data_IF_959628593339
#
_entry.id   IF_959628593339
#
_cell.length_a   1.000
_cell.length_b   1.000
_cell.length_c   1.000
_cell.angle_alpha   90.00
_cell.angle_beta   90.00
_cell.angle_gamma   90.00
#
_symmetry.space_group_name_H-M   'P 1'
#
loop_
_entity.id
_entity.type
_entity.pdbx_description
1 polymer ?
#
# COMPACT_ATOMS: atom_id res chain seq x y z
N UNK A 1 -12.75 -3.83 -3.38
CA UNK A 1 -12.94 -3.09 -1.91
C UNK A 1 -13.04 -4.08 -1.13
N UNK A 2 -14.45 -4.96 -0.89
CA UNK A 2 -14.61 -5.22 0.32
C UNK A 2 -13.15 -6.27 0.50
N UNK A 3 -12.57 -7.05 -0.33
CA UNK A 3 -11.64 -8.32 0.63
C UNK A 3 -10.62 -6.99 1.20
N UNK A 4 -10.32 -5.73 0.84
CA UNK A 4 -9.36 -4.94 1.77
C UNK A 4 -10.00 -4.70 2.57
N UNK A 5 -11.28 -3.92 3.10
CA UNK A 5 -12.13 -3.81 4.19
C UNK A 5 -11.98 -5.21 5.34
N UNK A 6 -12.27 -6.68 4.76
CA UNK A 6 -12.22 -7.90 5.08
C UNK A 6 -11.18 -8.22 5.76
N UNK A 7 -10.00 -7.66 5.03
CA UNK A 7 -8.84 -8.16 5.77
C UNK A 7 -8.06 -7.25 6.57
N UNK A 8 -8.78 -5.85 6.47
CA UNK A 8 -8.67 -4.59 7.88
C UNK A 8 -9.32 -5.58 9.10
N UNK A 9 -10.49 -5.85 8.67
CA UNK A 9 -10.66 -6.18 10.27
C UNK A 9 -10.64 -8.05 10.82
N UNK A 10 -10.11 -8.66 10.18
CA UNK A 10 -9.07 -9.83 10.50
C UNK A 10 -8.19 -9.39 11.04
N UNK A 11 -7.33 -8.32 10.66
CA UNK A 11 -6.45 -8.17 11.18
C UNK A 11 -6.60 -7.49 12.33
N UNK A 12 -7.25 -6.84 12.23
CA UNK A 12 -7.40 -5.84 13.79
C UNK A 12 -8.41 -7.20 14.84
N UNK A 13 -9.12 -8.32 14.63
CA UNK A 13 -9.57 -9.21 15.47
C UNK A 13 -8.22 -10.52 15.89
N UNK A 14 -7.22 -10.33 14.94
CA UNK A 14 -6.08 -10.73 15.49
C UNK A 14 -5.24 -10.23 16.59
N UNK A 15 -5.41 -8.62 16.32
CA UNK A 15 -4.60 -8.28 17.44
C UNK A 15 -3.40 -7.62 16.52
N UNK A 16 -3.16 -7.65 15.48
CA UNK A 16 -2.18 -7.24 14.39
C UNK A 16 -2.24 -5.77 14.15
N UNK A 17 -1.16 -5.23 14.49
CA UNK A 17 -0.61 -4.01 14.24
C UNK A 17 0.01 -4.03 12.86
N UNK A 18 -0.93 -3.67 12.06
CA UNK A 18 -1.05 -3.06 10.21
C UNK A 18 -1.28 -1.40 9.97
N UNK A 19 -0.47 -1.72 8.62
CA UNK A 19 -0.88 -0.52 8.08
C UNK A 19 -1.69 -0.38 6.21
N UNK A 20 -2.65 0.12 5.90
CA UNK A 20 -2.76 -0.11 4.81
C UNK A 20 -3.57 0.83 3.95
N UNK A 21 -2.84 1.28 3.01
CA UNK A 21 -2.99 2.63 2.00
C UNK A 21 -3.85 2.10 0.98
N UNK A 22 -4.64 2.74 0.39
CA UNK A 22 -5.32 2.75 -0.70
C UNK A 22 -4.67 4.17 -1.53
N UNK A 23 -4.47 3.88 -2.60
CA UNK A 23 -4.19 4.95 -3.94
C UNK A 23 -5.29 5.04 -4.91
N UNK A 24 -5.84 6.01 -4.98
CA UNK A 24 -7.49 6.26 -5.61
C UNK A 24 -6.56 6.70 -6.87
N UNK A 25 -7.40 5.76 -8.09
CA UNK A 25 -7.18 5.87 -9.51
C UNK A 25 -5.89 4.72 -9.95
N UNK A 26 -5.53 4.28 -8.64
CA UNK A 26 -4.21 3.19 -8.83
C UNK A 26 -4.60 1.90 -9.13
N UNK A 27 -4.64 1.07 -10.57
CA UNK A 27 -5.36 -0.22 -10.64
C UNK A 27 -3.82 -1.24 -10.37
N UNK A 28 -4.37 -2.29 -9.99
CA UNK A 28 -3.32 -3.26 -9.75
C UNK A 28 -1.97 -3.43 -10.76
N UNK A 29 -0.66 -3.80 -10.26
CA UNK A 29 0.25 -3.19 -10.44
C UNK A 29 0.72 -1.48 -11.10
N UNK A 30 0.08 -0.59 -10.48
CA UNK A 30 0.61 1.17 -10.93
C UNK A 30 1.99 0.96 -10.75
N UNK A 31 3.09 0.45 -10.22
CA UNK A 31 4.35 0.87 -9.82
C UNK A 31 5.39 0.37 -11.70
N UNK A 32 4.53 -0.61 -12.40
CA UNK A 32 5.22 -1.24 -13.23
C UNK A 32 5.30 0.06 -14.46
N UNK A 33 6.85 0.63 -14.80
CA UNK A 33 7.29 1.44 -15.62
C UNK A 33 7.14 0.96 -17.08
N UNK A 34 6.17 1.93 -17.95
CA UNK A 34 6.04 1.40 -19.29
C UNK A 34 4.32 0.71 -19.90
N UNK A 35 4.21 0.50 -18.51
CA UNK A 35 2.40 -0.25 -18.71
C UNK A 35 1.88 0.94 -18.71
N UNK A 36 0.15 0.51 -19.08
CA UNK A 36 -0.60 1.43 -19.47
C UNK A 36 -1.42 1.53 -17.99
N UNK A 37 -1.24 0.56 -16.75
CA UNK A 37 -1.24 0.28 -15.61
C UNK A 37 -0.66 1.76 -14.75
N UNK A 38 0.98 2.02 -15.42
CA UNK A 38 1.47 2.97 -14.22
C UNK A 38 0.95 3.99 -14.24
N UNK A 39 0.98 4.98 -12.36
CA UNK A 39 0.85 5.86 -11.91
C UNK A 39 1.90 6.69 -11.00
N UNK A 40 2.30 8.09 -11.68
CA UNK A 40 3.31 8.17 -11.18
C UNK A 40 2.94 8.68 -9.80
N UNK A 41 1.83 9.14 -9.76
CA UNK A 41 1.68 9.87 -8.51
C UNK A 41 1.44 8.59 -7.24
N UNK A 42 0.88 7.66 -7.36
CA UNK A 42 0.50 6.23 -6.45
C UNK A 42 1.93 6.05 -6.38
N UNK A 43 3.05 5.40 -7.10
CA UNK A 43 4.06 4.81 -7.28
C UNK A 43 5.12 5.65 -6.03
N UNK A 44 5.45 7.21 -6.35
CA UNK A 44 5.91 8.17 -5.25
C UNK A 44 5.29 7.71 -4.03
N UNK A 45 4.12 8.19 -3.67
CA UNK A 45 3.80 7.79 -2.59
C UNK A 45 3.87 6.61 -1.92
N UNK A 46 3.79 5.43 -3.03
CA UNK A 46 4.04 4.04 -2.03
C UNK A 46 5.29 4.17 -2.06
N UNK A 47 6.29 4.48 -2.74
CA UNK A 47 7.83 3.88 -2.72
C UNK A 47 8.27 5.27 -1.11
N UNK A 48 7.95 6.43 -0.95
CA UNK A 48 7.86 7.43 -0.02
C UNK A 48 7.66 6.42 1.03
N UNK A 49 6.50 6.11 1.63
CA UNK A 49 5.86 5.44 2.61
C UNK A 49 6.33 4.21 2.81
N UNK A 50 7.65 3.13 1.99
CA UNK A 50 8.22 2.29 2.52
C UNK A 50 8.99 2.54 2.91
N UNK A 51 9.76 3.27 2.03
CA UNK A 51 11.35 4.16 3.08
C UNK A 51 10.60 4.44 4.70
N UNK A 52 9.66 5.30 4.57
CA UNK A 52 9.74 5.48 6.02
C UNK A 52 9.54 4.36 6.79
N UNK A 53 9.09 3.26 6.45
CA UNK A 53 8.70 2.28 7.36
C UNK A 53 9.99 1.52 7.56
N UNK A 54 10.83 1.61 6.08
CA UNK A 54 12.01 1.09 6.53
C UNK A 54 13.36 1.67 8.03
N UNK A 55 12.62 2.66 7.65
CA UNK A 55 13.91 3.97 8.31
C UNK A 55 12.91 3.43 9.66
N UNK A 56 12.08 3.77 10.41
CA UNK A 56 11.16 3.00 11.17
C UNK A 56 11.59 1.57 12.40
N UNK A 57 11.84 0.79 11.19
CA UNK A 57 11.57 -0.72 11.55
C UNK A 57 13.27 -0.92 11.84
N UNK A 58 14.15 0.10 11.39
CA UNK A 58 15.93 -0.44 11.24
C UNK A 58 16.95 0.40 12.02
N UNK A 59 15.94 1.23 12.86
CA UNK A 59 16.48 2.25 13.58
C UNK A 59 16.69 1.99 14.82
#
# INVERSE_FOLDING_TARGET
MQDFATLAVELEEAGVSHEMISYSGAPHAFTVFGSPRYREDADMKSWRRFGEVLEEVTQ
#
